data_IF_371468960987
#
_entry.id   IF_371468960987
#
_cell.length_a   1.000
_cell.length_b   1.000
_cell.length_c   1.000
_cell.angle_alpha   90.00
_cell.angle_beta   90.00
_cell.angle_gamma   90.00
#
_symmetry.space_group_name_H-M   'P 1'
#
loop_
_entity.id
_entity.type
_entity.pdbx_description
1 polymer ?
#
# COMPACT_ATOMS: atom_id res chain seq x y z
N UNK A 1 3.27 23.67 23.30
CA UNK A 1 2.57 22.75 22.89
C UNK A 1 3.06 22.32 21.00
N UNK A 2 4.32 21.53 20.47
CA UNK A 2 4.06 21.16 19.24
C UNK A 2 2.38 21.36 18.82
N UNK A 3 2.67 22.15 17.70
CA UNK A 3 1.50 22.08 16.90
C UNK A 3 1.89 20.92 15.21
N UNK A 4 1.83 19.71 16.11
CA UNK A 4 2.11 18.94 14.71
C UNK A 4 1.40 17.97 14.41
N UNK A 5 0.66 17.87 13.48
CA UNK A 5 -0.84 16.59 13.17
C UNK A 5 0.02 15.44 14.05
N UNK A 6 -1.02 14.43 14.28
CA UNK A 6 -0.56 12.77 14.97
C UNK A 6 -0.11 12.54 13.82
N UNK A 7 -1.14 12.45 12.68
CA UNK A 7 -0.85 11.84 10.87
C UNK A 7 0.86 12.26 10.54
N UNK A 8 1.34 13.69 10.87
CA UNK A 8 3.10 13.84 10.84
C UNK A 8 3.87 13.38 11.93
N UNK A 9 3.24 12.65 13.04
CA UNK A 9 4.20 12.22 13.56
C UNK A 9 4.68 10.59 13.63
N UNK A 10 3.33 9.84 13.14
CA UNK A 10 3.02 8.68 13.13
C UNK A 10 3.69 8.74 11.54
N UNK A 11 3.70 9.28 10.24
CA UNK A 11 4.30 9.29 9.28
C UNK A 11 5.91 9.19 9.01
N UNK A 12 6.42 9.62 10.58
CA UNK A 12 7.72 9.96 10.38
C UNK A 12 8.23 8.24 11.48
N UNK A 13 7.64 7.56 11.54
CA UNK A 13 7.86 6.45 12.65
C UNK A 13 7.49 5.10 12.62
N UNK A 14 6.40 4.81 11.34
CA UNK A 14 5.75 3.83 11.58
C UNK A 14 5.20 4.06 9.32
N UNK A 15 5.94 2.91 8.69
CA UNK A 15 5.02 2.48 7.18
C UNK A 15 3.42 1.36 7.38
N UNK A 16 3.25 2.05 6.42
CA UNK A 16 1.50 1.37 6.18
C UNK A 16 2.18 0.51 4.92
N UNK A 17 1.46 -0.61 5.07
CA UNK A 17 1.50 -1.78 3.97
C UNK A 17 0.53 -1.89 3.82
N UNK A 18 -0.40 -1.96 2.48
CA UNK A 18 -1.44 -2.61 1.90
C UNK A 18 -1.16 -3.55 1.11
N UNK A 19 -1.81 -4.33 1.02
CA UNK A 19 -1.30 -5.70 0.07
C UNK A 19 -2.70 -6.27 -0.39
N UNK A 20 -3.12 -6.12 -1.53
CA UNK A 20 -4.01 -6.11 -2.79
C UNK A 20 -4.03 -7.68 -3.39
N UNK A 21 -4.79 -8.31 -3.18
CA UNK A 21 -4.70 -9.92 -3.72
C UNK A 21 -5.45 -10.23 -5.21
N UNK A 22 -5.40 -11.09 -5.84
CA UNK A 22 -5.70 -11.65 -7.09
C UNK A 22 -7.14 -11.79 -6.60
N UNK A 23 -8.13 -11.49 -5.74
CA UNK A 23 -9.73 -11.65 -5.22
C UNK A 23 -10.05 -10.38 -5.76
N UNK A 24 -9.39 -9.56 -5.30
CA UNK A 24 -9.83 -7.86 -5.75
C UNK A 24 -10.22 -7.64 -3.42
N UNK A 25 -9.93 -8.43 -2.54
CA UNK A 25 -9.22 -7.98 -1.54
C UNK A 25 -8.23 -7.22 -1.37
N UNK A 26 -7.99 -6.37 0.14
CA UNK A 26 -7.26 -6.07 0.62
C UNK A 26 -6.92 -5.76 2.21
N UNK A 27 -5.59 -5.97 2.21
CA UNK A 27 -5.28 -5.53 3.71
C UNK A 27 -4.49 -4.91 3.90
N UNK A 28 -4.38 -3.69 5.10
CA UNK A 28 -3.59 -2.67 5.56
C UNK A 28 -2.73 -3.03 6.98
N UNK A 29 -1.59 -2.89 7.25
CA UNK A 29 -1.06 -3.24 8.31
C UNK A 29 -0.22 -2.11 8.52
N UNK A 30 -0.07 -1.34 10.05
CA UNK A 30 0.96 -0.73 10.19
C UNK A 30 2.51 -1.29 10.70
N UNK A 31 3.61 -1.14 10.75
CA UNK A 31 4.39 -1.76 10.71
C UNK A 31 5.45 -0.50 11.63
N UNK A 32 5.72 -0.52 12.79
CA UNK A 32 6.47 0.27 13.48
C UNK A 32 8.02 0.55 13.13
N UNK A 33 8.37 0.70 11.92
CA UNK A 33 9.57 0.93 11.32
C UNK A 33 9.49 2.57 9.99
N UNK A 34 10.51 3.23 10.01
CA UNK A 34 10.68 4.60 9.11
C UNK A 34 10.50 3.65 7.67
N UNK A 35 9.87 4.34 6.49
CA UNK A 35 9.71 3.93 5.59
C UNK A 35 11.42 3.94 4.75
N UNK A 36 12.08 4.97 4.99
CA UNK A 36 13.41 5.28 4.88
C UNK A 36 14.13 4.01 5.62
N UNK A 37 14.00 3.40 6.19
CA UNK A 37 14.68 2.26 6.99
C UNK A 37 14.27 0.94 6.50
N UNK A 38 12.80 0.79 6.08
CA UNK A 38 12.50 -0.18 5.39
C UNK A 38 12.47 -0.45 3.50
N UNK A 39 13.18 0.38 3.34
CA UNK A 39 13.64 0.87 1.56
C UNK A 39 14.75 -0.06 1.67
N UNK A 40 15.74 -0.43 2.01
CA UNK A 40 16.93 -1.53 1.45
C UNK A 40 16.49 -2.54 1.82
N UNK A 41 15.68 -3.05 2.24
CA UNK A 41 14.82 -4.67 2.74
C UNK A 41 13.69 -4.70 1.92
N UNK A 42 12.92 -3.54 1.29
CA UNK A 42 11.55 -3.58 0.49
C UNK A 42 11.87 -4.89 -0.45
N UNK A 43 13.35 -4.91 -1.65
CA UNK A 43 13.69 -6.19 -2.51
C UNK A 43 13.36 -7.68 -2.02
N UNK A 44 14.43 -7.55 -0.82
CA UNK A 44 14.09 -9.08 -0.01
C UNK A 44 13.17 -9.34 0.44
N UNK A 45 11.90 -8.39 0.96
CA UNK A 45 10.73 -8.44 1.76
C UNK A 45 9.99 -9.48 -0.14
N UNK A 46 9.60 -8.27 -0.13
CA UNK A 46 9.03 -8.75 -1.78
C UNK A 46 9.38 -9.82 -2.57
N UNK A 47 10.36 -10.65 -2.30
CA UNK A 47 10.68 -11.91 -3.02
C UNK A 47 10.71 -12.89 -1.68
N UNK A 48 10.31 -12.51 -0.88
CA UNK A 48 10.04 -13.56 0.42
C UNK A 48 8.74 -14.69 0.14
N UNK A 49 8.48 -16.44 -0.07
CA UNK A 49 6.97 -16.49 -0.36
C UNK A 49 6.42 -16.21 0.39
N UNK A 50 6.89 -15.68 2.22
CA UNK A 50 5.59 -15.77 3.48
C UNK A 50 6.22 -14.15 3.73
N UNK A 51 4.97 -13.67 4.29
CA UNK A 51 5.28 -12.48 4.99
C UNK A 51 4.63 -12.65 6.57
N UNK A 52 5.22 -12.59 7.57
CA UNK A 52 4.65 -12.47 8.93
C UNK A 52 4.90 -11.48 9.68
N UNK A 53 3.81 -10.89 10.11
CA UNK A 53 2.90 -9.96 10.92
C UNK A 53 2.72 -10.41 12.60
N UNK A 54 3.26 -10.35 13.39
CA UNK A 54 2.92 -10.03 14.74
C UNK A 54 2.41 -8.99 15.50
N UNK A 55 1.05 -9.38 15.21
CA UNK A 55 0.02 -8.13 15.97
C UNK A 55 -0.30 -8.21 17.56
N UNK A 56 -0.62 -7.31 17.77
CA UNK A 56 -0.97 -7.48 19.59
C UNK A 56 -1.34 -9.04 20.12
N UNK A 57 -2.97 -9.40 19.28
CA UNK A 57 -3.41 -10.48 19.70
C UNK A 57 -3.23 -11.74 18.78
N UNK A 58 -2.80 -11.85 17.59
CA UNK A 58 -2.64 -12.63 16.67
C UNK A 58 -1.24 -12.30 15.56
N UNK A 59 -0.86 -13.76 14.96
CA UNK A 59 0.00 -13.82 14.31
C UNK A 59 -0.55 -13.87 12.98
N UNK A 60 -0.23 -13.38 12.17
CA UNK A 60 -0.82 -13.18 10.16
C UNK A 60 0.46 -13.40 9.33
N UNK A 61 -0.23 -14.25 8.56
CA UNK A 61 1.01 -14.77 7.66
C UNK A 61 0.28 -14.49 6.24
N UNK A 62 0.82 -13.45 5.27
CA UNK A 62 0.52 -13.11 3.88
C UNK A 62 1.03 -13.91 2.72
N UNK A 63 0.63 -14.69 1.94
CA UNK A 63 1.08 -15.16 1.21
C UNK A 63 1.38 -14.79 -0.15
N UNK A 64 2.75 -14.36 -0.30
CA UNK A 64 3.19 -13.18 -1.35
C UNK A 64 2.55 -13.61 -2.98
N UNK A 65 2.92 -15.35 -3.06
CA UNK A 65 2.17 -15.76 -4.48
C UNK A 65 0.79 -15.07 -5.02
N UNK A 66 -0.34 -14.42 -3.81
CA UNK A 66 -1.69 -14.31 -4.21
C UNK A 66 -1.62 -12.74 -3.85
N UNK A 67 -0.41 -12.10 -3.93
CA UNK A 67 -0.53 -10.49 -3.79
C UNK A 67 -0.50 -10.00 -5.58
N UNK A 68 -1.23 -9.38 -6.01
CA UNK A 68 -0.45 -8.45 -7.38
C UNK A 68 -0.26 -6.94 -7.18
N UNK A 69 -0.42 -6.39 -6.23
CA UNK A 69 0.23 -5.03 -5.71
C UNK A 69 0.28 -5.02 -4.04
N UNK A 70 1.52 -4.13 -4.05
CA UNK A 70 1.64 -3.86 -2.95
C UNK A 70 2.01 -2.14 -2.55
N UNK A 71 1.41 -1.85 -2.04
CA UNK A 71 1.11 0.24 -1.22
C UNK A 71 1.82 0.24 0.16
N UNK A 72 2.70 1.20 -0.24
CA UNK A 72 3.39 1.83 0.89
C UNK A 72 3.14 3.23 1.47
N UNK A 73 3.01 3.51 2.52
CA UNK A 73 2.62 5.34 3.52
C UNK A 73 3.45 5.25 4.28
N UNK A 74 4.73 6.45 4.41
CA UNK A 74 4.97 7.35 2.91
C UNK A 74 5.79 6.68 2.09
N UNK A 75 5.55 6.79 1.11
CA UNK A 75 6.39 7.01 -0.19
C UNK A 75 7.95 6.62 0.01
N UNK A 76 8.51 6.02 -0.06
CA UNK A 76 9.75 5.44 0.07
C UNK A 76 10.69 6.11 -1.06
N UNK A 77 11.39 7.10 -0.89
CA UNK A 77 12.30 7.86 -2.33
C UNK A 77 12.95 7.80 -2.23
N UNK A 78 13.93 6.78 -1.38
CA UNK A 78 14.93 6.51 -1.44
C UNK A 78 15.55 5.05 -2.57
N UNK A 79 14.30 4.51 -2.86
CA UNK A 79 14.34 3.55 -3.86
C UNK A 79 14.97 3.91 -5.22
N UNK A 80 15.74 3.11 -5.85
CA UNK A 80 16.57 3.37 -6.76
C UNK A 80 17.05 2.15 -7.37
N UNK A 81 17.08 2.16 -8.77
CA UNK A 81 16.96 0.87 -10.03
C UNK A 81 16.22 1.12 -11.18
N UNK A 82 16.12 0.11 -11.66
CA UNK A 82 15.32 0.04 -12.99
C UNK A 82 13.85 0.14 -13.06
N UNK A 83 13.13 0.06 -13.45
CA UNK A 83 11.28 0.20 -13.55
C UNK A 83 11.27 1.39 -12.35
N UNK A 84 12.08 1.80 -11.41
CA UNK A 84 11.42 3.08 -10.58
C UNK A 84 11.24 4.11 -11.18
N UNK A 85 9.93 5.38 -10.74
CA UNK A 85 9.53 6.67 -11.48
C UNK A 85 9.32 7.25 -10.19
N UNK A 86 9.88 8.11 -9.82
CA UNK A 86 10.21 9.31 -9.25
C UNK A 86 8.93 10.36 -9.66
N UNK A 87 8.08 11.19 -8.59
CA UNK A 87 7.07 11.78 -9.04
C UNK A 87 6.18 11.50 -9.95
N UNK A 88 5.97 10.07 -9.82
CA UNK A 88 5.00 9.55 -10.54
C UNK A 88 3.70 10.17 -10.22
N UNK A 89 2.51 10.79 -11.06
CA UNK A 89 1.26 10.90 -10.95
C UNK A 89 0.40 9.86 -10.73
N UNK A 90 -1.00 9.15 -10.02
CA UNK A 90 -1.75 8.09 -10.37
C UNK A 90 -2.52 8.76 -10.60
N UNK A 91 -3.30 8.65 -12.17
CA UNK A 91 -4.46 9.06 -13.01
C UNK A 91 -5.26 7.71 -13.15
N UNK A 92 -6.34 8.15 -12.71
CA UNK A 92 -7.79 7.20 -12.71
C UNK A 92 -8.34 7.91 -13.74
N UNK A 93 -8.68 7.32 -14.72
CA UNK A 93 -9.94 7.04 -15.55
C UNK A 93 -11.28 7.56 -15.13
N UNK A 94 -11.96 9.27 -14.93
CA UNK A 94 -13.19 9.50 -14.35
C UNK A 94 -14.20 8.45 -15.56
N UNK A 95 -14.74 6.73 -15.24
CA UNK A 95 -15.62 6.43 -16.50
C UNK A 95 -16.94 6.91 -15.61
N UNK A 96 -17.11 7.86 -16.33
CA UNK A 96 -18.82 8.71 -15.51
C UNK A 96 -19.93 7.37 -15.88
N UNK A 97 -20.36 7.51 -15.12
CA UNK A 97 -21.61 6.43 -15.32
C UNK A 97 -22.73 6.37 -16.67
N UNK A 98 -22.57 6.42 -18.03
CA UNK A 98 -23.44 6.11 -19.05
C UNK A 98 -24.33 4.67 -18.93
N UNK A 99 -25.21 4.75 -17.59
CA UNK A 99 -25.89 4.23 -17.43
C UNK A 99 -27.08 4.81 -17.70
N UNK A 100 -27.47 5.49 -18.90
CA UNK A 100 -29.10 6.23 -19.47
C UNK A 100 -29.93 5.19 -19.22
N UNK A 101 -30.64 5.58 -17.90
CA UNK A 101 -32.23 5.02 -18.25
C UNK A 101 -32.96 5.38 -19.38
N UNK A 102 -33.05 5.02 -20.08
CA UNK A 102 -33.74 5.02 -21.61
C UNK A 102 -34.95 4.11 -21.00
N UNK A 103 -36.05 4.46 -20.53
CA UNK A 103 -37.62 3.59 -19.84
C UNK A 103 -38.27 3.80 -21.41
N UNK A 104 -37.83 2.67 -21.72
CA UNK A 104 -38.79 2.24 -22.98
C UNK A 104 -40.55 2.13 -22.63
N UNK A 105 -41.32 2.81 -22.64
CA UNK A 105 -42.68 2.63 -22.36
C UNK A 105 -43.56 2.74 -23.42
N UNK A 106 -43.63 1.68 -23.80
CA UNK A 106 -44.97 1.28 -25.13
C UNK A 106 -46.41 1.46 -24.25
#
# INVERSE_FOLDING_TARGET
>A
MPKGSFAEYNATTATQITFYYDNGHDETFSIPIPSAELAPLLSQLLNQAWLTFHLVDQTVMINMAKVEKVELKPPVMELEGEGIFLNSQRVTALHRGAVGRFKVTE
#
